data_IF_917502431926
#
_entry.id   IF_917502431926
#
_cell.length_a   1.000
_cell.length_b   1.000
_cell.length_c   1.000
_cell.angle_alpha   90.00
_cell.angle_beta   90.00
_cell.angle_gamma   90.00
#
_symmetry.space_group_name_H-M   'P 1'
#
loop_
_entity.id
_entity.type
_entity.pdbx_description
1 polymer ?
#
# COMPACT_ATOMS: atom_id res chain seq x y z
N UNK A 1 12.31 2.06 3.89
CA UNK A 1 11.33 2.41 3.27
C UNK A 1 10.56 3.06 3.40
N UNK A 2 10.65 5.03 2.90
CA UNK A 2 10.48 5.53 3.36
C UNK A 2 9.20 6.15 1.95
N UNK A 3 8.02 5.22 2.41
CA UNK A 3 6.97 5.92 1.10
C UNK A 3 5.91 6.86 2.11
N UNK A 4 6.21 7.89 1.88
CA UNK A 4 5.35 9.06 3.02
C UNK A 4 3.73 8.96 1.87
N UNK A 5 3.95 8.65 0.37
CA UNK A 5 2.60 8.34 -0.42
C UNK A 5 2.42 6.76 -0.83
N UNK A 6 1.13 6.58 -0.53
CA UNK A 6 0.78 5.09 -0.53
C UNK A 6 0.45 4.93 -2.03
N UNK A 7 0.04 6.28 -2.60
CA UNK A 7 -0.02 6.16 -4.43
C UNK A 7 1.36 5.48 -5.26
N UNK A 8 2.05 6.38 -5.22
CA UNK A 8 3.31 6.10 -5.62
C UNK A 8 3.63 4.35 -5.53
N UNK A 9 3.69 4.05 -4.10
CA UNK A 9 3.98 3.04 -3.65
C UNK A 9 2.68 1.72 -4.33
N UNK A 10 1.72 1.81 -4.22
CA UNK A 10 0.93 0.76 -4.98
C UNK A 10 0.80 0.94 -6.53
N UNK A 11 0.78 1.82 -7.39
CA UNK A 11 1.44 2.00 -8.55
C UNK A 11 2.12 1.26 -8.70
N UNK A 12 3.49 1.24 -8.33
CA UNK A 12 4.77 0.44 -8.17
C UNK A 12 4.63 -1.00 -7.64
N UNK A 13 3.54 -1.32 -7.14
CA UNK A 13 3.61 -2.49 -6.10
C UNK A 13 3.31 -4.10 -7.45
N UNK A 14 2.42 -3.47 -8.31
CA UNK A 14 2.29 -4.55 -9.60
C UNK A 14 3.46 -5.31 -10.18
N UNK A 15 4.06 -4.20 -10.67
CA UNK A 15 5.48 -4.28 -11.51
C UNK A 15 6.64 -4.59 -10.49
N UNK A 16 7.15 -4.77 -9.32
CA UNK A 16 8.03 -4.93 -8.31
C UNK A 16 7.57 -6.30 -7.97
N UNK A 17 6.42 -6.72 -7.28
CA UNK A 17 6.65 -7.51 -6.56
C UNK A 17 4.83 -8.66 -6.79
N UNK A 18 4.25 -8.13 -8.38
CA UNK A 18 2.82 -9.14 -9.02
C UNK A 18 2.03 -8.94 -7.58
N UNK A 19 2.31 -7.98 -6.38
CA UNK A 19 0.69 -8.12 -6.06
C UNK A 19 0.06 -5.89 -6.18
N UNK A 20 -1.10 -6.02 -6.18
CA UNK A 20 -1.58 -4.94 -6.47
C UNK A 20 -2.12 -4.67 -4.80
N UNK A 21 -2.48 -3.82 -4.08
CA UNK A 21 -3.26 -2.72 -3.28
C UNK A 21 -3.84 -1.16 -4.02
N UNK A 22 -4.93 -1.12 -2.48
CA UNK A 22 -5.23 -0.02 -2.82
C UNK A 22 -4.58 1.67 -1.88
N UNK A 23 -4.19 2.36 -2.42
CA UNK A 23 -3.84 3.19 -1.78
C UNK A 23 -5.08 3.83 -0.92
N UNK A 24 -4.50 4.40 0.40
CA UNK A 24 -5.56 4.96 1.31
C UNK A 24 -5.98 6.26 0.90
N UNK A 25 -5.13 7.03 0.24
CA UNK A 25 -5.59 8.37 -0.49
C UNK A 25 -6.86 8.15 -1.25
N UNK A 26 -7.13 7.24 -1.84
CA UNK A 26 -8.40 6.94 -2.89
C UNK A 26 -9.69 6.70 -2.05
N UNK A 27 -9.58 7.03 -0.50
CA UNK A 27 -10.95 7.04 0.16
C UNK A 27 -10.86 8.39 0.89
N UNK A 28 -10.02 9.48 0.32
CA UNK A 28 -9.88 10.76 0.85
C UNK A 28 -10.54 11.57 -0.14
N UNK A 29 -10.97 13.04 0.59
CA UNK A 29 -11.70 14.03 -0.42
C UNK A 29 -10.41 14.95 0.06
N UNK A 30 -10.13 15.01 -1.34
CA UNK A 30 -8.36 16.07 -1.24
C UNK A 30 -9.27 17.91 -1.14
N UNK A 31 -10.81 18.15 -1.15
CA UNK A 31 -10.73 19.16 -1.39
C UNK A 31 -11.53 19.76 -0.13
N UNK A 32 -11.87 18.46 0.80
CA UNK A 32 -12.47 18.76 2.29
C UNK A 32 -11.85 19.33 3.63
N UNK A 33 -11.55 20.53 3.72
CA UNK A 33 -11.03 21.24 4.31
C UNK A 33 -9.83 20.91 5.63
N UNK A 34 -10.78 20.26 6.56
CA UNK A 34 -9.57 19.51 7.66
C UNK A 34 -9.71 18.37 7.69
N UNK A 35 -10.08 17.61 6.42
CA UNK A 35 -9.73 16.31 6.42
C UNK A 35 -8.46 16.17 5.56
N UNK A 36 -8.36 17.57 5.02
CA UNK A 36 -6.75 17.47 4.35
C UNK A 36 -5.63 17.00 5.42
N UNK A 37 -5.98 17.54 6.61
CA UNK A 37 -4.54 17.40 7.66
C UNK A 37 -4.84 15.80 8.32
N UNK A 38 -5.76 15.07 8.02
CA UNK A 38 -5.95 13.52 8.43
C UNK A 38 -5.41 12.84 7.17
N UNK A 39 -5.92 13.19 6.03
CA UNK A 39 -5.36 13.01 4.59
C UNK A 39 -3.83 12.10 4.69
N UNK A 40 -2.66 13.51 5.40
CA UNK A 40 -1.70 13.92 5.23
C UNK A 40 -1.09 12.35 6.22
N UNK A 41 -1.68 12.44 7.62
CA UNK A 41 -1.32 11.26 8.26
C UNK A 41 -1.97 9.94 8.01
N UNK A 42 -2.84 9.48 7.04
CA UNK A 42 -3.18 8.40 6.84
C UNK A 42 -2.66 8.10 5.04
N UNK A 43 -1.82 9.20 4.52
CA UNK A 43 -1.35 9.10 2.88
C UNK A 43 -0.31 7.63 2.90
N UNK A 44 0.18 7.13 4.14
CA UNK A 44 1.50 6.26 3.64
C UNK A 44 0.43 4.48 4.05
N UNK A 45 -0.72 4.85 4.31
CA UNK A 45 -1.66 3.53 4.61
C UNK A 45 -2.04 2.93 3.55
N UNK A 46 -1.96 1.60 3.28
CA UNK A 46 -2.45 0.95 2.16
C UNK A 46 -3.05 -0.51 1.94
N UNK A 47 -4.73 -0.36 1.56
CA UNK A 47 -5.61 -1.36 1.81
C UNK A 47 -5.23 -2.54 1.29
N UNK A 48 -5.56 -3.89 1.97
CA UNK A 48 -5.29 -4.76 0.84
C UNK A 48 -6.37 -5.03 1.43
N UNK A 49 -6.88 -6.91 0.75
CA UNK A 49 -8.12 -7.77 0.69
C UNK A 49 -8.14 -8.71 0.79
N UNK A 50 -8.71 -9.64 1.81
CA UNK A 50 -8.35 -11.14 2.28
C UNK A 50 -9.47 -11.90 1.55
N UNK A 51 -10.60 -11.48 0.68
CA UNK A 51 -11.55 -12.18 0.55
C UNK A 51 -11.16 -13.40 -0.79
N UNK A 52 -10.24 -13.81 -0.80
CA UNK A 52 -9.64 -14.39 -1.68
C UNK A 52 -9.11 -15.65 -1.16
N UNK A 53 -9.41 -16.94 -1.93
CA UNK A 53 -8.83 -18.05 -1.64
C UNK A 53 -7.32 -18.07 -0.54
N UNK A 54 -7.12 -19.46 -0.03
CA UNK A 54 -5.93 -19.14 1.32
C UNK A 54 -4.43 -19.43 0.19
N UNK A 55 -4.76 -20.19 -0.67
CA UNK A 55 -3.30 -20.32 -2.14
C UNK A 55 -3.47 -18.97 -1.86
N UNK A 56 -4.21 -18.08 -2.70
CA UNK A 56 -3.98 -16.50 -3.31
C UNK A 56 -3.61 -15.51 -2.12
N UNK A 57 -3.60 -15.98 -0.98
CA UNK A 57 -3.04 -14.91 0.06
C UNK A 57 -1.67 -15.40 0.38
N UNK A 58 -1.40 -16.88 0.60
CA UNK A 58 0.11 -17.21 0.47
C UNK A 58 0.29 -16.65 -0.29
N UNK A 59 0.58 -17.06 -1.49
CA UNK A 59 1.10 -16.69 -3.02
C UNK A 59 1.49 -14.56 -2.73
N UNK A 60 0.51 -13.70 -1.83
CA UNK A 60 0.69 -12.81 -1.79
C UNK A 60 1.17 -12.33 -1.04
N UNK A 61 1.62 -12.72 0.53
CA UNK A 61 2.57 -12.82 1.25
C UNK A 61 3.75 -13.05 1.42
N UNK A 62 3.86 -14.16 0.04
CA UNK A 62 5.61 -14.86 -0.04
C UNK A 62 5.97 -13.30 -1.78
N UNK A 63 5.11 -12.83 -1.91
CA UNK A 63 5.99 -11.99 -2.85
C UNK A 63 6.30 -10.62 -1.95
N UNK A 64 5.10 -10.12 -0.69
CA UNK A 64 5.21 -9.10 -0.42
C UNK A 64 6.70 -8.89 0.67
N UNK A 65 6.87 -10.28 0.74
CA UNK A 65 8.48 -10.78 1.75
C UNK A 65 9.45 -10.23 1.18
N UNK A 66 9.89 -9.83 -0.02
CA UNK A 66 10.48 -9.26 -0.60
C UNK A 66 10.98 -7.53 -0.21
N UNK A 67 10.20 -7.22 0.28
CA UNK A 67 9.99 -6.01 0.71
C UNK A 67 10.56 -5.56 2.14
N UNK A 68 10.65 -6.91 2.73
CA UNK A 68 10.96 -6.92 4.15
C UNK A 68 12.65 -6.93 4.44
N UNK A 69 12.98 -7.49 3.41
CA UNK A 69 14.65 -7.08 3.28
C UNK A 69 15.02 -5.78 3.22
N UNK A 70 15.61 -4.95 4.26
CA UNK A 70 16.73 -3.90 4.64
C UNK A 70 17.99 -4.02 3.56
N UNK A 71 17.81 -3.72 2.70
CA UNK A 71 19.23 -3.58 2.22
C UNK A 71 20.30 -3.14 3.59
N UNK A 72 20.96 -4.11 3.94
CA UNK A 72 21.99 -3.26 5.20
C UNK A 72 22.43 -2.72 5.13
N UNK A 73 22.05 -1.03 5.15
CA UNK A 73 23.41 -0.03 5.29
C UNK A 73 23.68 1.05 5.72
#
# INVERSE_FOLDING_TARGET
MGYDDSTEFCAALPEKVGVAAIPMSAFCDPAAGQASQQADVWNHLVRFTFCKRDDTLDEAIRRLSVLAERPAT
#
